data_IF_792826152179
#
_entry.id   IF_792826152179
#
_cell.length_a   1.000
_cell.length_b   1.000
_cell.length_c   1.000
_cell.angle_alpha   90.00
_cell.angle_beta   90.00
_cell.angle_gamma   90.00
#
_symmetry.space_group_name_H-M   'P 1'
#
loop_
_entity.id
_entity.type
_entity.pdbx_description
1 polymer ?
#
# COMPACT_ATOMS: atom_id res chain seq x y z
N UNK A 1 -27.64 -40.10 32.38
CA UNK A 1 -26.28 -39.97 32.13
C UNK A 1 -26.38 -38.67 33.08
N UNK A 2 -24.73 -38.44 33.66
CA UNK A 2 -24.68 -37.12 34.68
C UNK A 2 -23.74 -36.22 33.81
N UNK A 3 -24.65 -35.47 33.46
CA UNK A 3 -23.80 -33.93 32.79
C UNK A 3 -22.94 -33.61 33.50
N UNK A 4 -21.35 -33.73 32.81
CA UNK A 4 -20.39 -33.05 33.59
C UNK A 4 -20.13 -31.54 33.58
N UNK A 5 -20.46 -30.80 33.73
CA UNK A 5 -20.49 -29.35 34.26
C UNK A 5 -19.12 -28.89 33.71
N UNK A 6 -18.28 -29.40 34.50
CA UNK A 6 -16.76 -29.07 34.07
C UNK A 6 -16.04 -29.15 32.92
N UNK A 7 -16.55 -29.94 32.41
CA UNK A 7 -16.35 -30.66 30.98
C UNK A 7 -16.96 -29.51 29.77
N UNK A 8 -18.21 -28.90 30.01
CA UNK A 8 -18.74 -27.72 29.15
C UNK A 8 -18.24 -26.65 29.13
N UNK A 9 -17.35 -26.27 30.00
CA UNK A 9 -16.75 -24.83 30.27
C UNK A 9 -15.80 -24.91 29.30
N UNK A 10 -15.65 -25.51 28.36
CA UNK A 10 -14.87 -25.27 27.43
C UNK A 10 -15.68 -24.62 26.10
N UNK A 11 -16.36 -23.49 26.17
CA UNK A 11 -16.94 -22.41 25.25
C UNK A 11 -16.66 -22.19 23.75
N UNK A 12 -16.73 -22.84 22.75
CA UNK A 12 -16.26 -22.55 21.38
C UNK A 12 -16.50 -20.87 21.37
N UNK A 13 -15.60 -20.35 21.78
CA UNK A 13 -15.57 -18.88 21.25
C UNK A 13 -15.44 -18.99 20.03
N UNK A 14 -16.31 -18.14 18.87
CA UNK A 14 -16.83 -18.39 17.96
C UNK A 14 -16.58 -16.57 17.66
N UNK A 15 -16.30 -16.17 16.60
CA UNK A 15 -16.06 -14.56 16.06
C UNK A 15 -17.39 -13.74 16.46
N UNK A 16 -18.44 -14.16 16.65
CA UNK A 16 -19.87 -13.62 16.83
C UNK A 16 -20.20 -13.09 18.16
N UNK A 17 -19.92 -13.54 19.06
CA UNK A 17 -20.10 -13.09 20.57
C UNK A 17 -19.12 -12.79 21.72
N UNK A 18 -18.36 -11.42 21.93
CA UNK A 18 -17.73 -11.19 22.79
C UNK A 18 -18.51 -10.83 24.13
N UNK A 19 -19.39 -11.16 24.60
CA UNK A 19 -20.30 -10.62 25.70
C UNK A 19 -21.56 -11.00 26.20
N UNK A 20 -21.69 -12.45 25.46
CA UNK A 20 -23.21 -13.01 25.91
C UNK A 20 -22.89 -13.85 27.38
N UNK A 21 -23.83 -13.53 27.97
CA UNK A 21 -23.53 -14.11 29.39
C UNK A 21 -24.52 -15.75 29.57
N UNK A 22 -23.82 -16.35 29.09
CA UNK A 22 -24.40 -17.77 29.21
C UNK A 22 -25.37 -18.32 30.42
N UNK A 23 -26.31 -18.60 30.38
CA UNK A 23 -27.35 -19.21 31.26
C UNK A 23 -27.18 -20.70 31.36
N UNK A 24 -26.47 -21.31 32.20
CA UNK A 24 -26.78 -22.89 32.48
C UNK A 24 -27.88 -23.32 33.13
N UNK A 25 -29.17 -23.37 32.65
CA UNK A 25 -30.28 -23.89 33.79
C UNK A 25 -30.15 -22.95 34.76
N UNK A 26 -29.59 -22.90 35.91
CA UNK A 26 -29.93 -21.96 36.55
C UNK A 26 -29.27 -20.63 37.04
N UNK A 27 -27.13 -20.99 36.78
CA UNK A 27 -26.38 -20.53 37.26
C UNK A 27 -26.42 -19.39 36.17
N UNK A 28 -25.94 -18.22 35.88
CA UNK A 28 -25.29 -17.13 35.21
C UNK A 28 -23.63 -17.67 35.44
N UNK A 29 -23.09 -18.29 33.67
CA UNK A 29 -21.65 -17.86 34.02
C UNK A 29 -21.01 -16.43 33.46
N UNK A 30 -20.04 -16.08 34.42
CA UNK A 30 -19.91 -14.77 34.09
C UNK A 30 -18.28 -15.06 32.98
N UNK A 31 -17.86 -14.21 32.46
CA UNK A 31 -16.68 -14.17 31.72
C UNK A 31 -15.64 -14.21 32.06
N UNK A 32 -14.71 -15.08 31.58
CA UNK A 32 -13.17 -15.31 32.53
C UNK A 32 -12.33 -14.39 31.98
N UNK A 33 -11.74 -13.91 32.85
CA UNK A 33 -10.42 -13.17 32.46
C UNK A 33 -9.55 -13.44 31.03
N UNK A 34 -9.83 -14.62 30.63
CA UNK A 34 -8.66 -15.02 29.54
C UNK A 34 -9.56 -14.82 28.44
N UNK A 35 -11.21 -15.03 28.69
CA UNK A 35 -11.74 -14.72 27.45
C UNK A 35 -11.98 -12.89 26.98
N UNK A 36 -11.53 -12.34 28.22
CA UNK A 36 -11.95 -10.34 28.00
C UNK A 36 -10.37 -10.25 27.02
N UNK A 37 -9.19 -11.21 27.25
CA UNK A 37 -8.04 -11.09 27.01
C UNK A 37 -8.20 -11.44 25.66
N UNK A 38 -8.36 -12.39 25.43
CA UNK A 38 -8.58 -12.84 23.62
C UNK A 38 -9.18 -11.77 22.73
N UNK A 39 -10.49 -11.52 23.50
CA UNK A 39 -11.21 -10.11 22.68
C UNK A 39 -10.82 -9.21 22.62
N UNK A 40 -9.60 -8.40 23.48
CA UNK A 40 -8.81 -7.52 23.59
C UNK A 40 -7.37 -7.61 22.77
N UNK A 41 -6.96 -8.76 22.33
CA UNK A 41 -6.29 -9.37 21.17
C UNK A 41 -6.65 -9.07 19.44
N UNK A 42 -7.57 -9.70 19.67
CA UNK A 42 -8.70 -9.93 18.33
C UNK A 42 -8.80 -8.23 17.95
N UNK A 43 -9.56 -7.52 18.76
CA UNK A 43 -9.61 -6.43 18.46
C UNK A 43 -8.59 -5.22 17.88
N UNK A 44 -7.54 -6.05 18.82
CA UNK A 44 -5.95 -4.89 18.69
C UNK A 44 -5.26 -5.30 16.95
N UNK A 45 -5.15 -6.75 16.83
CA UNK A 45 -4.93 -7.68 15.60
C UNK A 45 -6.06 -7.00 14.63
N UNK A 46 -7.16 -6.56 14.14
CA UNK A 46 -8.15 -6.30 13.58
C UNK A 46 -7.43 -5.12 13.16
N UNK A 47 -6.84 -3.80 14.43
CA UNK A 47 -7.00 -2.65 14.13
C UNK A 47 -5.67 -2.57 13.07
N UNK A 48 -4.21 -3.32 13.84
CA UNK A 48 -3.69 -3.45 13.22
C UNK A 48 -3.30 -3.83 11.80
N UNK A 49 -4.14 -5.32 11.40
CA UNK A 49 -4.34 -5.50 9.87
C UNK A 49 -4.88 -4.09 9.28
N UNK A 50 -6.02 -3.67 9.77
CA UNK A 50 -6.75 -2.50 8.96
C UNK A 50 -5.58 -1.40 8.66
N UNK A 51 -4.31 -1.23 9.33
CA UNK A 51 -3.64 -0.51 9.21
C UNK A 51 -2.84 -0.63 8.31
N UNK A 52 -2.15 -2.20 8.41
CA UNK A 52 -1.76 -2.57 7.21
C UNK A 52 -1.91 -2.30 5.90
N UNK A 53 -3.08 -2.74 5.90
CA UNK A 53 -4.16 -2.79 4.24
C UNK A 53 -4.08 -1.34 4.17
N UNK A 54 -4.28 -0.45 5.36
CA UNK A 54 -4.11 1.05 4.25
C UNK A 54 -2.67 1.49 3.65
N UNK A 55 -1.46 1.05 4.85
CA UNK A 55 -0.74 1.44 4.30
C UNK A 55 -0.16 0.68 3.15
N UNK A 56 -0.44 -0.43 2.79
CA UNK A 56 -0.02 -1.35 1.63
C UNK A 56 -1.39 -0.53 0.49
N UNK A 57 -2.19 0.37 0.89
CA UNK A 57 -2.94 0.84 -0.64
C UNK A 57 -2.24 1.61 -1.05
N UNK A 58 -1.82 2.90 0.36
CA UNK A 58 -1.00 4.07 -0.24
C UNK A 58 0.20 3.39 -0.51
N UNK A 59 1.41 2.68 -0.27
CA UNK A 59 2.30 2.13 -1.01
C UNK A 59 2.15 1.76 -2.17
N UNK A 60 1.15 1.21 -2.44
CA UNK A 60 1.01 0.73 -3.93
C UNK A 60 0.18 1.82 -4.78
N UNK A 61 -0.51 2.93 -4.49
CA UNK A 61 -0.55 4.18 -5.26
C UNK A 61 0.73 4.95 -5.72
N UNK A 62 1.53 5.24 -4.73
CA UNK A 62 1.97 5.99 -4.82
C UNK A 62 3.76 5.10 -5.46
N UNK A 63 3.89 3.72 -5.61
CA UNK A 63 4.46 2.84 -6.74
C UNK A 63 3.94 3.23 -8.10
N UNK A 64 2.38 3.22 -8.11
CA UNK A 64 1.77 3.71 -9.25
C UNK A 64 2.49 4.96 -10.12
N UNK A 65 2.07 5.87 -8.80
CA UNK A 65 2.56 7.71 -9.67
C UNK A 65 4.34 7.43 -10.06
N UNK A 66 5.04 7.10 -9.04
CA UNK A 66 6.77 6.62 -9.45
C UNK A 66 6.59 6.37 -10.92
N UNK A 67 5.76 5.15 -11.03
CA UNK A 67 6.27 4.45 -12.37
C UNK A 67 5.62 5.39 -13.25
N UNK A 68 4.72 5.89 -13.29
CA UNK A 68 4.12 6.76 -14.38
C UNK A 68 4.90 7.80 -14.68
N UNK A 69 5.49 8.55 -13.54
CA UNK A 69 6.25 9.36 -13.80
C UNK A 69 7.82 9.65 -14.47
N UNK A 70 7.99 8.36 -14.02
CA UNK A 70 9.30 7.78 -14.92
C UNK A 70 9.36 7.15 -16.00
N UNK A 71 8.22 6.61 -16.46
CA UNK A 71 7.89 5.84 -17.69
C UNK A 71 8.16 7.20 -18.54
N UNK A 72 6.73 8.54 -18.26
CA UNK A 72 6.53 9.37 -18.66
C UNK A 72 7.74 10.22 -19.74
N UNK A 73 8.56 10.32 -18.87
CA UNK A 73 10.04 11.00 -18.55
C UNK A 73 11.19 9.84 -19.70
N UNK A 74 10.74 9.38 -19.51
CA UNK A 74 11.62 8.31 -21.23
C UNK A 74 11.06 8.04 -22.09
N UNK A 75 9.60 7.82 -22.23
CA UNK A 75 9.14 8.00 -23.61
C UNK A 75 8.26 9.58 -23.93
N UNK A 76 8.38 10.31 -23.30
CA UNK A 76 8.62 11.86 -23.78
C UNK A 76 9.45 12.82 -23.63
N UNK A 77 9.96 12.95 -22.67
CA UNK A 77 11.15 14.22 -22.36
C UNK A 77 12.78 13.69 -23.06
N UNK A 78 12.83 12.17 -22.63
CA UNK A 78 13.97 11.87 -22.97
C UNK A 78 14.29 11.95 -24.68
N UNK A 79 13.35 11.19 -25.66
CA UNK A 79 13.26 11.39 -26.55
C UNK A 79 13.18 12.64 -27.56
N UNK A 80 12.17 13.61 -26.72
CA UNK A 80 12.20 15.34 -27.30
C UNK A 80 13.72 15.77 -27.53
N UNK A 81 14.45 15.80 -26.17
CA UNK A 81 15.87 16.49 -25.50
C UNK A 81 16.76 15.25 -27.15
N UNK A 82 16.44 14.34 -27.27
CA UNK A 82 17.55 14.03 -27.92
C UNK A 82 17.21 14.21 -29.36
N UNK A 83 15.62 14.45 -29.67
CA UNK A 83 15.68 15.27 -30.91
C UNK A 83 16.01 16.53 -31.01
N UNK A 84 16.02 17.28 -30.15
CA UNK A 84 16.30 18.97 -30.39
C UNK A 84 18.27 18.69 -30.62
N UNK A 85 18.21 17.90 -29.86
CA UNK A 85 19.87 17.96 -29.83
C UNK A 85 20.63 17.39 -31.02
N UNK A 86 19.89 16.60 -31.85
CA UNK A 86 20.32 16.19 -33.32
C UNK A 86 19.95 17.70 -33.82
N UNK A 87 18.89 17.63 -34.13
CA UNK A 87 18.53 18.83 -35.14
C UNK A 87 19.24 20.28 -34.87
N UNK A 88 20.10 20.41 -33.75
CA UNK A 88 21.03 21.47 -33.46
C UNK A 88 22.56 20.90 -34.24
N UNK A 89 22.85 19.76 -34.21
CA UNK A 89 23.99 19.01 -34.40
C UNK A 89 23.79 19.29 -35.77
N UNK A 90 23.11 18.60 -36.76
CA UNK A 90 22.74 18.73 -38.01
C UNK A 90 22.38 20.46 -38.68
N UNK A 91 21.91 21.12 -37.97
CA UNK A 91 21.66 22.83 -38.07
C UNK A 91 23.15 23.31 -37.95
N UNK A 92 24.16 23.12 -36.90
CA UNK A 92 25.54 23.54 -36.69
C UNK A 92 26.31 22.41 -37.98
N UNK A 93 26.21 21.70 -38.21
CA UNK A 93 27.00 20.82 -39.78
C UNK A 93 26.37 21.43 -40.91
N UNK A 94 24.92 21.77 -41.28
CA UNK A 94 24.96 22.44 -42.28
C UNK A 94 24.85 24.25 -42.62
N UNK A 95 25.44 25.02 -41.74
CA UNK A 95 25.94 26.12 -40.93
C UNK A 95 27.23 26.08 -41.63
N UNK A 96 28.19 25.37 -41.07
CA UNK A 96 29.66 25.31 -41.32
C UNK A 96 29.73 24.90 -42.71
N UNK A 97 28.99 24.19 -43.28
CA UNK A 97 28.85 23.89 -44.67
C UNK A 97 28.08 24.58 -46.20
N UNK A 98 27.39 25.73 -45.15
CA UNK A 98 27.11 26.96 -45.76
C UNK A 98 27.52 28.39 -46.08
N UNK A 99 28.60 28.19 -44.97
CA UNK A 99 29.27 29.56 -44.62
C UNK A 99 31.09 29.72 -44.22
N UNK A 100 31.75 30.12 -45.52
CA UNK A 100 32.49 31.09 -45.26
C UNK A 100 32.57 31.81 -46.51
N UNK A 101 32.27 33.48 -46.24
CA UNK A 101 33.50 34.47 -45.84
C UNK A 101 33.52 34.84 -44.49
N UNK A 102 34.98 35.35 -43.68
CA UNK A 102 35.21 36.14 -43.06
C UNK A 102 34.37 38.01 -43.80
N UNK A 103 33.21 38.51 -43.10
CA UNK A 103 33.66 39.57 -43.93
C UNK A 103 34.57 40.14 -42.92
N UNK A 104 35.94 40.67 -43.25
CA UNK A 104 36.91 41.85 -43.12
C UNK A 104 35.84 43.18 -43.21
N UNK A 105 36.19 43.97 -41.50
CA UNK A 105 35.93 45.01 -41.78
C UNK A 105 36.52 46.05 -40.68
N UNK A 106 37.55 47.10 -41.50
CA UNK A 106 38.24 48.09 -41.01
C UNK A 106 37.21 49.22 -40.32
#
# INVERSE_FOLDING_TARGET
MKFNKAKCKVLHAGQGNPKHNYRLDTEWVESSPEEKTLVLVDKKLNVSQQRTLAAQKTNHILGCIKSSVTSRSREGILPLCSALVRRHLEYCVWSTALGAPVQDRH
#
